data_IF_817602300524
#
_entry.id   IF_817602300524
#
_cell.length_a   1.000
_cell.length_b   1.000
_cell.length_c   1.000
_cell.angle_alpha   90.00
_cell.angle_beta   90.00
_cell.angle_gamma   90.00
#
_symmetry.space_group_name_H-M   'P 1'
#
loop_
_entity.id
_entity.type
_entity.pdbx_description
1 polymer ?
#
# COMPACT_ATOMS: atom_id res chain seq x y z
N UNK A 1 -4.78 -2.23 -6.61
CA UNK A 1 -4.26 -2.83 -4.98
C UNK A 1 -3.96 -3.89 -5.89
N UNK A 2 -3.25 -4.74 -4.71
CA UNK A 2 -1.93 -5.89 -4.93
C UNK A 2 -3.48 -7.01 -5.45
N UNK A 3 -3.01 -7.95 -6.31
CA UNK A 3 -4.34 -9.15 -7.04
C UNK A 3 -5.00 -7.93 -8.01
N UNK A 4 -4.83 -6.18 -8.47
CA UNK A 4 -5.88 -6.35 -9.44
C UNK A 4 -5.44 -6.26 -11.00
N UNK A 5 -6.08 -6.14 -12.35
CA UNK A 5 -5.54 -5.85 -13.09
C UNK A 5 -5.45 -4.55 -13.54
N UNK A 6 -4.00 -4.03 -13.89
CA UNK A 6 -2.99 -2.37 -14.53
C UNK A 6 -3.54 -2.72 -15.85
N UNK A 7 -3.78 -1.48 -16.21
CA UNK A 7 -3.91 -1.45 -18.06
C UNK A 7 -2.82 -0.22 -18.16
N UNK A 8 -1.33 -0.30 -18.43
CA UNK A 8 -0.52 0.87 -18.97
C UNK A 8 -1.16 1.49 -20.35
N UNK A 9 -1.28 2.91 -21.07
CA UNK A 9 -1.86 2.96 -21.46
C UNK A 9 -0.89 4.23 -22.61
N UNK A 10 -0.35 3.82 -23.65
CA UNK A 10 0.43 4.64 -24.62
C UNK A 10 -0.06 5.66 -25.32
N UNK A 11 -0.71 6.92 -25.10
CA UNK A 11 -1.34 8.10 -26.00
C UNK A 11 -0.51 8.81 -26.65
N UNK A 12 -0.57 9.19 -27.87
CA UNK A 12 0.45 10.18 -28.44
C UNK A 12 -0.98 11.41 -28.11
N UNK A 13 -0.54 12.70 -27.16
CA UNK A 13 -1.14 13.59 -26.87
C UNK A 13 -1.81 14.36 -27.97
N UNK A 14 -1.28 14.38 -29.28
CA UNK A 14 -1.59 15.60 -30.16
C UNK A 14 -2.86 14.75 -31.02
N UNK A 15 -2.70 13.42 -31.46
CA UNK A 15 -3.96 12.51 -32.17
C UNK A 15 -4.68 11.87 -31.53
N UNK A 16 -4.45 11.59 -29.79
CA UNK A 16 -5.17 11.16 -28.76
C UNK A 16 -4.93 9.67 -29.53
N UNK A 17 -4.56 8.74 -30.41
CA UNK A 17 -4.48 7.71 -30.31
C UNK A 17 -3.38 6.51 -29.80
N UNK A 18 -3.71 5.63 -30.19
CA UNK A 18 -2.95 4.34 -29.16
C UNK A 18 -1.80 3.75 -29.96
N UNK A 19 -0.60 4.43 -30.82
CA UNK A 19 0.30 3.89 -31.33
C UNK A 19 0.85 2.49 -30.88
N UNK A 20 1.33 1.63 -32.00
CA UNK A 20 2.34 0.91 -31.56
C UNK A 20 3.39 1.12 -30.82
N UNK A 21 3.81 0.48 -29.41
CA UNK A 21 4.81 0.90 -28.79
C UNK A 21 5.57 -0.08 -27.37
N UNK A 22 6.57 0.21 -27.62
CA UNK A 22 7.48 -0.95 -26.33
C UNK A 22 7.09 -0.20 -25.28
N UNK A 23 6.90 -1.10 -24.35
CA UNK A 23 6.92 -0.57 -22.79
C UNK A 23 7.96 -1.10 -21.99
N UNK A 24 8.19 0.15 -21.10
CA UNK A 24 9.77 0.22 -20.08
C UNK A 24 9.32 -0.70 -18.64
N UNK A 25 9.86 -1.05 -18.05
CA UNK A 25 10.01 -0.73 -16.48
C UNK A 25 11.29 -0.77 -15.88
N UNK A 26 11.34 0.70 -14.94
CA UNK A 26 12.63 0.66 -14.17
C UNK A 26 14.35 0.80 -15.64
N UNK A 27 14.03 1.60 -16.53
CA UNK A 27 14.75 1.45 -18.38
C UNK A 27 14.79 0.01 -18.87
N UNK A 28 14.60 -1.21 -18.21
CA UNK A 28 14.38 -2.68 -18.61
C UNK A 28 13.02 -2.58 -19.74
N UNK A 29 13.16 -3.41 -21.35
CA UNK A 29 12.16 -3.76 -21.86
C UNK A 29 11.20 -4.56 -21.16
N UNK A 30 10.23 -4.56 -21.07
CA UNK A 30 9.07 -5.70 -20.60
C UNK A 30 8.24 -6.06 -21.71
N UNK A 31 7.79 -5.72 -22.96
CA UNK A 31 7.01 -5.79 -23.93
C UNK A 31 7.51 -4.89 -25.22
N UNK A 32 7.19 -5.34 -26.23
CA UNK A 32 7.70 -4.92 -27.96
C UNK A 32 6.49 -4.96 -28.49
N UNK A 33 5.93 -3.85 -29.38
CA UNK A 33 5.35 -3.83 -30.81
C UNK A 33 3.67 -4.24 -30.23
N UNK A 34 3.04 -3.50 -29.40
CA UNK A 34 1.61 -3.84 -28.82
C UNK A 34 1.13 -2.57 -29.10
N UNK A 35 -0.10 -3.27 -29.34
CA UNK A 35 -1.59 -1.56 -29.84
C UNK A 35 -1.58 -0.55 -28.63
N UNK A 36 -0.40 -0.21 -27.98
CA UNK A 36 -0.23 0.96 -27.14
C UNK A 36 -1.15 0.41 -25.75
N UNK A 37 -1.63 -0.16 -25.45
CA UNK A 37 -2.01 -0.80 -24.21
C UNK A 37 -1.48 -2.03 -23.46
N UNK A 38 -0.55 -2.36 -22.70
CA UNK A 38 -0.40 -3.39 -21.93
C UNK A 38 -0.94 -3.86 -20.51
N UNK A 39 -1.82 -5.03 -20.55
CA UNK A 39 -2.40 -5.35 -19.52
C UNK A 39 -1.42 -5.96 -18.14
N UNK A 40 -1.10 -5.88 -17.47
CA UNK A 40 -0.23 -6.27 -15.88
C UNK A 40 -1.80 -7.19 -15.25
N UNK A 41 -1.66 -8.56 -15.19
CA UNK A 41 -2.38 -9.31 -14.40
C UNK A 41 -1.92 -9.47 -12.94
N UNK A 42 -2.64 -9.72 -11.97
CA UNK A 42 -2.96 -9.68 -10.95
C UNK A 42 -1.24 -8.91 -10.35
N UNK A 43 -1.39 -7.26 -10.26
CA UNK A 43 -0.56 -7.15 -9.69
C UNK A 43 0.28 -7.27 -8.36
N UNK A 44 1.14 -7.27 -8.11
CA UNK A 44 2.29 -7.84 -6.86
C UNK A 44 2.97 -6.76 -6.68
N UNK A 45 3.78 -6.42 -5.35
CA UNK A 45 4.88 -5.82 -4.86
C UNK A 45 5.83 -5.60 -5.91
N UNK A 46 5.98 -6.99 -6.41
CA UNK A 46 7.16 -7.22 -7.46
C UNK A 46 7.31 -5.86 -8.71
N UNK A 47 5.79 -5.88 -9.10
CA UNK A 47 5.75 -4.63 -10.38
C UNK A 47 5.84 -3.24 -9.89
N UNK A 48 5.94 -3.13 -8.79
CA UNK A 48 6.59 -1.64 -8.68
C UNK A 48 7.03 -0.93 -9.11
N UNK A 49 7.16 0.42 -9.77
CA UNK A 49 8.04 0.87 -10.33
C UNK A 49 8.03 2.24 -11.46
N UNK A 50 8.88 2.45 -11.96
CA UNK A 50 9.01 3.36 -12.89
C UNK A 50 8.76 2.98 -14.45
N UNK A 51 7.61 3.23 -14.84
CA UNK A 51 7.30 2.93 -16.17
C UNK A 51 7.22 3.83 -17.93
N UNK A 52 7.58 3.78 -19.01
CA UNK A 52 7.54 4.44 -19.87
C UNK A 52 7.10 3.74 -21.05
N UNK A 53 6.66 4.20 -22.27
CA UNK A 53 6.46 4.11 -23.21
C UNK A 53 7.20 4.30 -24.69
N UNK A 54 7.65 3.54 -25.32
CA UNK A 54 8.66 4.23 -26.75
C UNK A 54 7.58 3.85 -27.92
N UNK A 55 7.40 5.13 -29.09
CA UNK A 55 7.21 4.73 -30.19
C UNK A 55 7.15 4.93 -31.39
N UNK A 56 7.47 5.07 -32.07
CA UNK A 56 7.89 6.25 -33.67
C UNK A 56 7.58 7.77 -33.57
N UNK A 57 6.46 8.21 -32.54
CA UNK A 57 6.97 9.18 -32.04
C UNK A 57 7.51 9.95 -31.15
N UNK A 58 8.45 9.09 -30.37
CA UNK A 58 9.16 9.47 -28.83
C UNK A 58 8.93 8.30 -28.01
N UNK A 59 9.39 9.17 -26.66
CA UNK A 59 9.45 8.37 -25.39
C UNK A 59 8.35 8.89 -24.27
N UNK A 60 7.95 8.59 -23.63
CA UNK A 60 6.46 9.16 -23.05
C UNK A 60 7.51 9.44 -21.59
N UNK A 61 7.12 10.73 -20.45
CA UNK A 61 7.56 10.73 -19.16
C UNK A 61 7.26 8.99 -18.42
N UNK A 62 8.49 9.25 -17.14
CA UNK A 62 8.28 8.29 -16.56
C UNK A 62 6.86 8.32 -15.80
N UNK A 63 6.20 7.05 -15.30
CA UNK A 63 4.83 6.93 -14.64
C UNK A 63 5.33 5.92 -13.29
N UNK A 64 5.29 6.08 -11.67
CA UNK A 64 5.39 5.63 -11.55
C UNK A 64 4.21 4.64 -10.72
N UNK A 65 3.97 3.19 -11.06
CA UNK A 65 3.41 2.32 -10.43
C UNK A 65 3.73 1.91 -9.23
N UNK A 66 2.80 1.88 -7.77
CA UNK A 66 2.48 1.73 -6.55
C UNK A 66 1.73 0.47 -6.48
N UNK A 67 1.74 -0.44 -5.49
CA UNK A 67 0.79 -1.52 -5.34
C UNK A 67 1.11 -1.56 -3.58
N UNK A 68 -0.47 -1.24 -3.66
CA UNK A 68 -0.88 -1.15 -1.93
C UNK A 68 -1.30 -1.94 -1.81
N UNK A 69 -0.92 -2.94 -0.57
CA UNK A 69 -1.76 -4.45 0.14
C UNK A 69 -3.05 -3.81 0.13
N UNK A 70 -3.94 -5.29 0.49
CA UNK A 70 -5.70 -5.29 0.85
C UNK A 70 -5.27 -5.06 2.07
N UNK A 71 -4.73 -4.95 3.13
CA UNK A 71 -5.00 -4.49 4.86
C UNK A 71 -4.24 -3.13 5.58
N UNK A 72 -4.97 -2.38 6.13
CA UNK A 72 -4.59 -1.35 6.09
C UNK A 72 -4.64 -1.34 7.55
N UNK A 73 -3.59 -0.52 8.58
CA UNK A 73 -3.69 0.02 10.26
C UNK A 73 -3.58 1.24 9.74
N UNK A 74 -5.07 1.77 10.18
CA UNK A 74 -5.69 2.84 11.19
C UNK A 74 -5.04 3.17 12.34
N UNK A 75 -4.14 3.79 12.82
CA UNK A 75 -3.73 4.92 13.69
C UNK A 75 -4.31 6.19 14.26
N UNK A 76 -4.47 6.67 15.68
CA UNK A 76 -4.33 7.97 15.37
C UNK A 76 -3.56 9.20 14.86
N UNK A 77 -3.62 10.46 15.62
CA UNK A 77 -2.76 11.12 14.51
C UNK A 77 -1.19 11.44 16.24
N UNK A 78 -0.61 11.34 15.52
CA UNK A 78 0.52 11.33 16.54
C UNK A 78 1.50 12.49 16.55
N UNK A 79 2.13 13.12 17.89
CA UNK A 79 1.89 11.73 18.78
C UNK A 79 1.34 11.71 19.85
N UNK A 80 0.83 10.53 20.28
CA UNK A 80 -0.55 10.48 21.20
C UNK A 80 0.33 11.00 23.07
N UNK A 81 -0.46 11.27 23.96
CA UNK A 81 -0.40 11.71 24.93
C UNK A 81 -0.67 10.66 25.92
N UNK A 82 0.34 10.55 27.08
CA UNK A 82 0.83 9.82 27.84
C UNK A 82 -0.84 9.53 28.65
N UNK A 83 -1.46 8.55 28.95
CA UNK A 83 -2.69 8.92 29.63
C UNK A 83 -3.82 8.21 28.64
N UNK A 84 -4.09 8.50 27.27
CA UNK A 84 -4.65 8.77 26.28
C UNK A 84 -4.99 6.73 26.20
N UNK A 85 -6.28 6.82 25.44
CA UNK A 85 -6.96 5.75 25.11
C UNK A 85 -6.47 5.59 23.55
N UNK A 86 -5.94 4.55 23.00
CA UNK A 86 -5.46 4.80 21.48
C UNK A 86 -6.22 3.43 20.77
N UNK A 87 -7.12 3.63 19.74
CA UNK A 87 -7.58 2.27 19.42
C UNK A 87 -7.15 2.42 17.93
N UNK A 88 -6.31 1.17 17.22
CA UNK A 88 -5.62 0.69 16.19
C UNK A 88 -6.50 0.15 15.53
N UNK A 89 -7.10 0.41 14.26
CA UNK A 89 -7.89 -0.70 13.62
C UNK A 89 -7.50 -1.52 12.32
N UNK A 90 -7.29 -2.32 12.31
CA UNK A 90 -7.25 -3.11 11.11
C UNK A 90 -8.04 -3.77 9.98
N UNK A 91 -8.35 -2.93 8.96
CA UNK A 91 -9.30 -2.80 7.71
C UNK A 91 -8.93 -3.54 6.56
N UNK A 92 -9.58 -4.91 6.47
CA UNK A 92 -9.17 -5.11 4.96
C UNK A 92 -10.04 -4.38 3.96
N UNK A 93 -9.19 -4.08 3.07
CA UNK A 93 -9.99 -2.77 1.94
C UNK A 93 -10.66 -4.17 1.37
N UNK A 94 -10.42 -5.26 0.84
CA UNK A 94 -10.81 -6.00 0.40
C UNK A 94 -12.41 -6.93 0.28
N UNK A 95 -12.45 -6.82 1.56
CA UNK A 95 -13.34 -7.52 2.47
C UNK A 95 -14.06 -6.95 3.59
N UNK A 96 -14.63 -5.64 3.37
CA UNK A 96 -14.73 -4.91 5.17
C UNK A 96 -15.14 -5.75 6.13
N UNK A 97 -16.13 -6.84 5.81
CA UNK A 97 -16.46 -7.32 7.20
C UNK A 97 -16.00 -8.81 7.57
N UNK A 98 -14.76 -8.52 6.96
CA UNK A 98 -13.19 -9.75 7.62
C UNK A 98 -12.87 -8.44 8.25
N UNK A 99 -13.47 -8.87 9.63
CA UNK A 99 -12.65 -8.24 10.87
C UNK A 99 -11.28 -9.06 11.58
N UNK A 100 -11.22 -10.12 11.63
CA UNK A 100 -10.76 -10.89 12.29
C UNK A 100 -8.91 -10.22 11.70
N UNK A 101 -8.19 -10.00 13.05
CA UNK A 101 -6.88 -9.32 12.76
C UNK A 101 -6.10 -10.14 13.60
N UNK A 102 -4.63 -10.47 13.59
CA UNK A 102 -3.52 -10.56 14.59
C UNK A 102 -2.44 -8.79 14.28
N UNK A 103 -2.50 -8.70 15.44
CA UNK A 103 -1.44 -7.39 16.06
C UNK A 103 -0.14 -7.60 16.41
N UNK A 104 0.45 -7.12 15.64
CA UNK A 104 2.18 -7.16 16.32
C UNK A 104 2.70 -5.52 16.50
N UNK A 105 3.85 -6.18 17.37
CA UNK A 105 4.38 -4.77 17.61
C UNK A 105 6.09 -4.95 17.74
N UNK A 106 6.93 -4.02 17.13
CA UNK A 106 8.24 -4.46 17.18
C UNK A 106 8.78 -6.13 16.82
N UNK A 107 7.53 -6.86 15.70
CA UNK A 107 7.81 -7.64 15.32
C UNK A 107 7.43 -9.35 16.15
N UNK A 108 7.01 -8.70 17.40
CA UNK A 108 6.02 -9.59 18.49
C UNK A 108 4.49 -9.75 18.17
N UNK A 109 4.05 -10.98 17.90
CA UNK A 109 2.63 -11.26 18.20
C UNK A 109 2.07 -10.16 19.70
N UNK A 110 0.77 -9.75 19.85
CA UNK A 110 0.73 -8.98 20.67
C UNK A 110 -1.03 -8.84 21.19
N UNK A 111 -1.72 -9.12 20.38
CA UNK A 111 -2.86 -9.54 20.47
C UNK A 111 -3.62 -10.17 19.22
N UNK A 112 -5.19 -10.54 19.02
CA UNK A 112 -6.08 -11.37 18.63
C UNK A 112 -7.15 -11.30 18.77
N UNK A 113 -7.36 -10.19 17.59
CA UNK A 113 -8.98 -9.71 17.44
C UNK A 113 -10.20 -10.29 16.50
N UNK A 114 -11.04 -10.10 17.01
CA UNK A 114 -12.59 -10.47 16.10
C UNK A 114 -13.26 -9.34 15.70
N UNK A 115 -12.84 -8.27 16.32
CA UNK A 115 -13.20 -6.94 15.69
C UNK A 115 -12.46 -6.44 15.04
N UNK A 116 -11.22 -6.70 14.70
CA UNK A 116 -10.16 -6.08 14.20
C UNK A 116 -9.60 -4.99 14.85
N UNK A 117 -10.04 -4.34 16.29
CA UNK A 117 -9.55 -3.48 16.63
C UNK A 117 -8.82 -4.10 17.86
N UNK A 118 -7.42 -3.10 18.17
CA UNK A 118 -6.60 -3.23 19.25
C UNK A 118 -6.85 -1.93 20.06
N UNK A 119 -7.33 -2.32 21.37
CA UNK A 119 -7.06 -0.73 22.10
C UNK A 119 -6.36 -0.91 23.10
N UNK A 120 -5.78 0.11 23.33
CA UNK A 120 -4.43 0.74 24.40
C UNK A 120 -4.83 1.40 25.58
N UNK A 121 -4.93 1.01 26.50
CA UNK A 121 -6.02 1.98 27.61
C UNK A 121 -4.85 2.11 28.06
N UNK A 122 -4.96 3.98 28.44
CA UNK A 122 -3.75 4.53 29.51
C UNK A 122 -2.23 4.50 28.65
N UNK A 123 -2.49 5.21 28.11
CA UNK A 123 -1.03 5.04 26.51
C UNK A 123 0.03 5.28 27.29
N UNK A 124 1.32 4.44 27.66
CA UNK A 124 2.56 4.62 28.11
C UNK A 124 3.58 4.96 27.13
N UNK A 125 4.89 5.60 27.79
CA UNK A 125 6.01 5.42 26.77
C UNK A 125 6.89 3.93 26.29
N UNK A 126 6.07 3.03 27.16
CA UNK A 126 6.35 1.25 26.57
C UNK A 126 5.42 1.38 25.62
N UNK A 127 4.36 1.89 24.66
CA UNK A 127 3.21 1.30 23.63
C UNK A 127 4.34 2.17 22.86
N UNK A 128 4.98 2.81 22.70
CA UNK A 128 5.83 3.49 21.49
C UNK A 128 6.37 2.27 20.84
N UNK A 129 6.21 2.13 19.38
CA UNK A 129 6.99 0.89 18.91
C UNK A 129 6.06 1.27 17.39
N UNK A 130 6.73 -0.07 16.58
CA UNK A 130 6.30 -0.18 15.35
C UNK A 130 4.48 -1.39 15.26
N UNK A 131 4.06 -1.23 14.56
CA UNK A 131 2.84 -1.53 15.05
C UNK A 131 2.51 -2.29 13.16
N UNK A 132 1.79 -3.29 13.31
CA UNK A 132 1.33 -3.85 12.12
C UNK A 132 0.35 -4.84 12.40
N UNK A 133 -0.63 -5.51 11.34
CA UNK A 133 -1.56 -6.27 11.79
C UNK A 133 -1.63 -7.25 10.31
N UNK A 134 -2.24 -8.09 10.73
CA UNK A 134 -2.13 -9.20 9.58
C UNK A 134 -3.88 -9.48 9.57
N UNK A 135 -4.89 -9.73 8.37
CA UNK A 135 -6.07 -9.89 8.47
C UNK A 135 -6.08 -10.94 7.27
N UNK A 136 -6.74 -11.67 7.37
CA UNK A 136 -7.07 -12.86 6.27
C UNK A 136 -5.56 -13.27 5.74
N UNK A 137 -5.03 -13.35 4.45
CA UNK A 137 -4.30 -12.92 3.72
C UNK A 137 -2.90 -12.34 3.81
N UNK A 138 -3.48 -11.17 4.06
CA UNK A 138 -2.70 -10.04 3.58
C UNK A 138 -2.10 -9.29 4.85
N UNK A 139 -1.00 -8.85 4.88
CA UNK A 139 -0.40 -7.60 5.87
C UNK A 139 -0.40 -6.41 5.62
N UNK A 140 -0.63 -5.66 6.79
CA UNK A 140 -0.66 -3.88 7.06
C UNK A 140 1.03 -3.48 6.40
N UNK A 141 1.02 -2.42 5.79
CA UNK A 141 2.20 -1.20 5.81
C UNK A 141 2.46 -0.86 7.65
N UNK A 142 3.48 -1.15 7.99
CA UNK A 142 4.05 -0.96 9.61
C UNK A 142 3.56 0.30 9.68
N UNK A 143 3.36 0.79 10.43
CA UNK A 143 3.62 1.75 11.07
C UNK A 143 3.99 2.01 12.44
N UNK A 144 4.91 3.15 12.72
CA UNK A 144 4.95 4.17 14.15
C UNK A 144 4.24 4.74 14.99
N UNK A 145 3.89 4.32 16.08
CA UNK A 145 3.24 4.46 17.04
C UNK A 145 4.04 5.68 18.10
N UNK A 146 3.93 6.88 17.87
CA UNK A 146 5.05 7.38 18.65
C UNK A 146 4.18 8.34 19.87
N UNK A 147 4.81 8.35 21.79
CA UNK A 147 3.91 8.76 22.66
C UNK A 147 4.78 10.16 23.23
N UNK A 148 4.16 10.65 23.52
CA UNK A 148 4.47 12.11 24.37
C UNK A 148 3.66 12.39 25.44
N UNK A 149 5.00 12.21 26.28
CA UNK A 149 4.82 12.94 28.03
C UNK A 149 3.48 14.07 27.91
N UNK A 150 2.68 13.43 29.21
CA UNK A 150 1.71 14.42 29.56
C UNK A 150 2.63 15.46 30.18
N UNK A 151 1.93 16.55 29.59
CA UNK A 151 2.45 18.12 29.66
C UNK A 151 1.86 19.06 31.66
N UNK A 152 2.28 19.01 31.84
CA UNK A 152 1.66 19.14 32.94
C UNK A 152 1.72 20.72 33.20
#
# INVERSE_FOLDING_TARGET
MEGDNVTLRCINKETSSTPTADFYKNGILIKKGFTGNMVIHNVSKSHEGLYKCRSGAGESPASPLTVTGDVKLESPALPVTEGETVTLRCRNQRNPFYLQADFYKDGNHINSSSTGELIIHSVSKSDEGLYKCISGAGESAVKQLLVKGETV
#
